data_IF_034654101438
#
_entry.id   IF_034654101438
#
_cell.length_a   1.000
_cell.length_b   1.000
_cell.length_c   1.000
_cell.angle_alpha   90.00
_cell.angle_beta   90.00
_cell.angle_gamma   90.00
#
_symmetry.space_group_name_H-M   'P 1'
#
loop_
_entity.id
_entity.type
_entity.pdbx_description
1 polymer ?
#
# COMPACT_ATOMS: atom_id res chain seq x y z
N UNK A 1 -25.77 -9.70 -35.28
CA UNK A 1 -25.68 -9.24 -34.08
C UNK A 1 -24.09 -10.82 -33.89
N UNK A 2 -22.93 -10.38 -34.27
CA UNK A 2 -22.18 -11.83 -34.17
C UNK A 2 -22.05 -12.14 -33.32
N UNK A 3 -21.40 -13.60 -33.37
CA UNK A 3 -22.07 -14.70 -31.82
C UNK A 3 -21.18 -14.16 -31.27
N UNK A 4 -20.14 -13.92 -31.09
CA UNK A 4 -18.68 -13.22 -30.30
C UNK A 4 -19.62 -12.44 -28.91
N UNK A 5 -20.39 -11.56 -29.72
CA UNK A 5 -21.40 -9.97 -29.25
C UNK A 5 -22.38 -11.06 -28.07
N UNK A 6 -22.67 -11.62 -28.60
CA UNK A 6 -23.54 -12.79 -27.89
C UNK A 6 -23.46 -13.45 -26.63
N UNK A 7 -22.16 -13.79 -27.16
CA UNK A 7 -21.34 -14.85 -25.90
C UNK A 7 -21.23 -13.76 -24.62
N UNK A 8 -20.42 -12.94 -24.95
CA UNK A 8 -19.97 -11.52 -23.89
C UNK A 8 -21.53 -11.18 -23.50
N UNK A 9 -22.29 -10.23 -24.06
CA UNK A 9 -23.66 -10.14 -23.07
C UNK A 9 -24.43 -11.48 -22.28
N UNK A 10 -24.33 -12.54 -22.78
CA UNK A 10 -24.73 -13.64 -22.09
C UNK A 10 -23.81 -13.96 -20.41
N UNK A 11 -22.70 -13.61 -20.88
CA UNK A 11 -21.67 -13.25 -19.74
C UNK A 11 -21.78 -12.35 -18.61
N UNK A 12 -22.01 -11.35 -18.86
CA UNK A 12 -22.64 -10.01 -18.07
C UNK A 12 -23.70 -10.47 -17.43
N UNK A 13 -24.75 -11.18 -18.35
CA UNK A 13 -26.31 -11.34 -17.67
C UNK A 13 -26.00 -12.16 -16.71
N UNK A 14 -24.71 -13.52 -17.06
CA UNK A 14 -24.40 -14.46 -15.75
C UNK A 14 -23.69 -13.92 -14.88
N UNK A 15 -23.04 -12.97 -15.09
CA UNK A 15 -22.14 -11.99 -13.92
C UNK A 15 -22.94 -11.63 -12.80
N UNK A 16 -24.32 -11.00 -13.28
CA UNK A 16 -25.10 -10.33 -12.76
C UNK A 16 -26.16 -11.04 -11.81
N UNK A 17 -26.42 -12.16 -12.36
CA UNK A 17 -27.30 -12.93 -11.45
C UNK A 17 -25.85 -13.70 -10.30
N UNK A 18 -24.89 -13.78 -10.29
CA UNK A 18 -24.12 -14.71 -9.74
C UNK A 18 -23.77 -13.72 -8.12
N UNK A 19 -23.67 -12.26 -9.10
CA UNK A 19 -23.17 -11.49 -8.26
C UNK A 19 -24.60 -11.13 -7.01
N UNK A 20 -25.86 -11.50 -7.39
CA UNK A 20 -26.98 -11.51 -6.91
C UNK A 20 -27.52 -12.45 -5.73
N UNK A 21 -26.74 -13.39 -6.16
CA UNK A 21 -27.13 -14.86 -5.31
C UNK A 21 -25.96 -14.84 -4.25
N UNK A 22 -24.03 -13.86 -4.63
CA UNK A 22 -23.82 -13.33 -3.76
C UNK A 22 -23.88 -12.39 -2.56
N UNK A 23 -24.77 -11.40 -3.10
CA UNK A 23 -24.99 -10.65 -2.08
C UNK A 23 -25.78 -11.07 -0.76
N UNK A 24 -26.93 -11.86 -1.55
CA UNK A 24 -28.05 -12.46 -0.86
C UNK A 24 -27.15 -13.85 0.10
N UNK A 25 -25.88 -14.28 -0.08
CA UNK A 25 -25.63 -15.47 0.45
C UNK A 25 -24.78 -14.53 1.75
N UNK A 26 -23.85 -13.69 1.27
CA UNK A 26 -23.40 -12.83 2.13
C UNK A 26 -23.92 -11.70 3.25
N UNK A 27 -25.19 -11.31 2.81
CA UNK A 27 -25.98 -10.90 3.63
C UNK A 27 -26.89 -11.74 4.53
N UNK A 28 -26.31 -13.31 4.31
CA UNK A 28 -27.67 -14.22 5.37
C UNK A 28 -27.01 -14.16 6.68
N UNK A 29 -27.48 -14.35 7.91
CA UNK A 29 -27.86 -14.23 9.08
C UNK A 29 -26.66 -15.30 9.66
N UNK A 30 -25.49 -16.07 8.64
CA UNK A 30 -24.22 -16.66 9.22
C UNK A 30 -23.37 -15.85 8.78
N UNK A 31 -23.32 -14.67 8.41
CA UNK A 31 -22.57 -13.61 8.26
C UNK A 31 -22.52 -12.30 9.42
N UNK A 32 -23.71 -11.94 9.61
CA UNK A 32 -24.04 -10.96 10.68
C UNK A 32 -22.78 -10.56 11.39
N UNK A 33 -22.46 -11.97 11.99
CA UNK A 33 -21.21 -11.44 13.26
C UNK A 33 -20.11 -10.53 12.55
N UNK A 34 -20.03 -10.83 11.99
CA UNK A 34 -18.90 -9.81 11.06
C UNK A 34 -19.10 -8.61 10.32
N UNK A 35 -20.09 -8.71 9.54
CA UNK A 35 -20.94 -7.42 8.35
C UNK A 35 -21.43 -6.54 9.35
N UNK A 36 -22.19 -7.04 10.12
CA UNK A 36 -22.98 -5.75 11.30
C UNK A 36 -22.15 -5.14 11.69
N UNK A 37 -21.33 -5.28 12.27
CA UNK A 37 -20.00 -4.34 13.19
C UNK A 37 -19.68 -3.47 12.35
N UNK A 38 -19.38 -3.88 10.49
CA UNK A 38 -19.05 -2.97 9.63
C UNK A 38 -20.21 -1.48 9.77
N UNK A 39 -21.11 -2.23 9.39
CA UNK A 39 -22.09 -1.16 9.08
C UNK A 39 -22.23 -0.23 9.92
N UNK A 40 -22.60 -0.83 11.63
CA UNK A 40 -22.59 -0.18 12.28
C UNK A 40 -21.24 1.00 13.09
N UNK A 41 -19.84 0.61 12.79
CA UNK A 41 -19.08 1.11 12.93
C UNK A 41 -19.11 2.96 11.75
N UNK A 42 -19.31 2.50 10.72
CA UNK A 42 -19.62 3.18 9.39
C UNK A 42 -20.67 4.36 9.58
N UNK A 43 -21.93 3.70 10.22
CA UNK A 43 -22.95 5.09 10.71
C UNK A 43 -22.87 5.51 11.48
N UNK A 44 -21.77 5.31 12.89
CA UNK A 44 -21.31 5.85 13.50
C UNK A 44 -22.70 6.08 15.03
N UNK A 45 -22.14 7.04 16.33
CA UNK A 45 -22.76 6.69 17.35
C UNK A 45 -24.56 7.43 16.93
N UNK A 46 -24.73 8.18 15.69
CA UNK A 46 -26.20 8.45 15.38
C UNK A 46 -27.01 7.52 14.47
N UNK A 47 -25.94 6.11 14.28
CA UNK A 47 -26.52 5.41 13.30
C UNK A 47 -27.38 5.56 12.23
N UNK A 48 -26.21 6.90 11.26
CA UNK A 48 -27.20 6.91 10.13
C UNK A 48 -26.16 6.67 9.02
N UNK A 49 -26.51 6.08 8.25
CA UNK A 49 -25.20 5.30 7.27
C UNK A 49 -26.05 5.51 5.88
N UNK A 50 -25.54 5.89 4.91
CA UNK A 50 -26.11 6.37 3.23
C UNK A 50 -26.01 5.34 2.96
N UNK A 51 -26.76 5.24 1.72
CA UNK A 51 -27.09 3.77 0.83
C UNK A 51 -26.18 3.70 -0.25
N UNK A 52 -25.60 4.59 -0.26
CA UNK A 52 -24.08 4.51 -1.10
C UNK A 52 -22.54 4.00 -0.72
N UNK A 53 -22.61 4.66 0.85
CA UNK A 53 -21.89 3.70 1.85
C UNK A 53 -22.09 2.41 2.06
N UNK A 54 -23.18 2.17 2.32
CA UNK A 54 -23.50 0.80 2.71
C UNK A 54 -23.14 -0.30 1.60
N UNK A 55 -23.84 0.02 0.56
CA UNK A 55 -23.57 -0.59 -0.73
C UNK A 55 -21.81 -0.96 -0.74
N UNK A 56 -21.24 0.28 -0.50
CA UNK A 56 -19.48 0.14 -0.46
C UNK A 56 -19.16 -1.05 0.46
N UNK A 57 -19.70 -1.03 1.65
CA UNK A 57 -19.10 -1.81 2.70
C UNK A 57 -19.80 -3.13 2.30
N UNK A 58 -20.44 -3.26 1.89
CA UNK A 58 -21.06 -4.80 1.35
C UNK A 58 -20.41 -5.44 0.42
N UNK A 59 -20.11 -4.32 -0.46
CA UNK A 59 -19.17 -5.20 -1.65
C UNK A 59 -18.14 -5.74 -1.07
N UNK A 60 -17.29 -4.72 -0.25
CA UNK A 60 -15.75 -4.71 0.49
C UNK A 60 -16.32 -5.95 1.19
N UNK A 61 -16.95 -6.15 1.95
CA UNK A 61 -17.00 -7.73 2.53
C UNK A 61 -17.34 -8.42 2.02
N UNK A 62 -18.08 -8.78 0.53
CA UNK A 62 -18.11 -9.83 -0.26
C UNK A 62 -17.08 -10.03 -0.57
N UNK A 63 -16.25 -9.49 -1.54
CA UNK A 63 -15.05 -9.85 -2.10
C UNK A 63 -13.81 -9.54 -1.55
N UNK A 64 -13.79 -8.97 -0.41
CA UNK A 64 -12.11 -8.24 -0.12
C UNK A 64 -12.38 -9.13 1.63
N UNK A 65 -12.74 -8.72 1.86
CA UNK A 65 -13.02 -9.11 3.52
C UNK A 65 -12.44 -10.45 4.21
N UNK A 66 -11.26 -10.39 4.72
CA UNK A 66 -10.57 -12.19 5.47
C UNK A 66 -11.37 -12.39 6.19
N UNK A 67 -12.07 -13.53 6.80
CA UNK A 67 -12.73 -13.75 7.92
C UNK A 67 -11.66 -14.55 8.59
N UNK A 68 -12.18 -15.03 9.50
CA UNK A 68 -10.93 -15.59 10.99
C UNK A 68 -9.73 -16.49 10.69
N UNK A 69 -10.44 -17.44 9.47
CA UNK A 69 -9.76 -18.16 8.52
C UNK A 69 -8.90 -18.32 7.37
N UNK A 70 -9.23 -17.02 7.47
CA UNK A 70 -8.45 -16.23 5.61
C UNK A 70 -9.29 -16.17 4.80
N UNK A 71 -10.42 -17.69 4.72
CA UNK A 71 -11.09 -17.19 3.56
C UNK A 71 -12.38 -16.09 3.49
N UNK A 72 -12.59 -15.35 2.11
CA UNK A 72 -13.43 -14.52 2.06
C UNK A 72 -15.01 -14.87 1.77
N UNK A 73 -15.88 -14.00 1.69
CA UNK A 73 -17.40 -14.52 1.42
C UNK A 73 -17.05 -15.33 -0.05
N UNK A 74 -16.68 -14.80 -0.77
CA UNK A 74 -16.65 -16.06 -1.99
C UNK A 74 -15.85 -17.02 -2.09
N UNK A 75 -15.02 -17.43 -1.25
CA UNK A 75 -14.23 -18.22 -1.41
C UNK A 75 -15.27 -19.37 -0.76
N UNK A 76 -16.15 -19.05 0.09
CA UNK A 76 -17.14 -20.09 1.16
C UNK A 76 -18.25 -19.92 0.23
N UNK A 77 -18.66 -18.87 -0.40
CA UNK A 77 -19.81 -19.38 -1.80
C UNK A 77 -19.21 -20.26 -3.01
N UNK A 78 -18.48 -20.22 -3.21
CA UNK A 78 -17.40 -21.20 -4.51
C UNK A 78 -17.43 -22.55 -3.89
N UNK A 79 -16.93 -22.59 -3.06
CA UNK A 79 -16.75 -24.27 -1.78
C UNK A 79 -18.17 -24.65 -1.90
N UNK A 80 -18.66 -24.02 -1.54
CA UNK A 80 -20.48 -24.51 -1.24
C UNK A 80 -21.40 -24.76 -2.00
N UNK A 81 -21.37 -24.75 -3.34
CA UNK A 81 -21.95 -24.69 -4.28
C UNK A 81 -21.17 -25.81 -5.28
N UNK A 82 -22.07 -27.26 -5.66
CA UNK A 82 -21.36 -28.02 -6.68
C UNK A 82 -22.15 -27.61 -8.15
N UNK A 83 -22.96 -26.72 -7.97
CA UNK A 83 -23.82 -26.92 -9.13
C UNK A 83 -23.00 -25.62 -10.18
N UNK A 84 -21.99 -25.08 -9.67
CA UNK A 84 -21.34 -23.88 -10.43
C UNK A 84 -20.74 -24.45 -11.60
N UNK A 85 -21.05 -24.49 -12.61
CA UNK A 85 -19.87 -24.31 -13.62
C UNK A 85 -18.16 -23.93 -13.59
N UNK A 86 -17.20 -24.56 -14.10
CA UNK A 86 -15.74 -23.84 -14.12
C UNK A 86 -15.52 -22.32 -14.45
N UNK A 87 -16.41 -21.92 -15.61
CA UNK A 87 -16.34 -21.02 -16.09
C UNK A 87 -17.14 -20.04 -14.51
N UNK A 88 -17.81 -20.43 -13.90
CA UNK A 88 -18.94 -19.60 -13.15
C UNK A 88 -17.52 -19.75 -11.82
N UNK A 89 -17.49 -20.66 -11.78
CA UNK A 89 -16.43 -20.62 -10.13
C UNK A 89 -15.02 -19.60 -10.82
N UNK A 90 -14.24 -19.57 -12.00
CA UNK A 90 -13.42 -18.53 -12.29
C UNK A 90 -13.49 -17.51 -12.30
N UNK A 91 -15.16 -17.03 -12.70
CA UNK A 91 -15.37 -15.68 -12.60
C UNK A 91 -15.71 -15.01 -11.29
N UNK A 92 -16.15 -15.87 -10.28
CA UNK A 92 -16.27 -15.80 -8.99
C UNK A 92 -14.78 -15.38 -8.14
N UNK A 93 -14.28 -16.58 -8.57
CA UNK A 93 -12.99 -16.34 -7.88
C UNK A 93 -12.05 -15.31 -7.88
N UNK A 94 -12.21 -14.61 -9.64
CA UNK A 94 -11.72 -13.52 -10.03
C UNK A 94 -12.03 -12.40 -9.30
N UNK A 95 -12.95 -12.32 -8.71
CA UNK A 95 -13.77 -11.06 -8.11
C UNK A 95 -13.06 -10.86 -6.13
N UNK A 96 -12.08 -11.40 -6.14
CA UNK A 96 -10.88 -11.65 -5.18
C UNK A 96 -10.31 -10.18 -5.05
N UNK A 97 -9.98 -9.83 -5.96
CA UNK A 97 -8.98 -8.75 -6.47
C UNK A 97 -9.85 -7.86 -7.45
N UNK A 98 -10.47 -6.90 -7.15
CA UNK A 98 -11.20 -5.80 -7.43
C UNK A 98 -10.46 -4.63 -7.47
N UNK A 99 -11.07 -3.58 -8.40
CA UNK A 99 -10.14 -2.51 -8.43
C UNK A 99 -10.87 -1.04 -8.08
N UNK A 100 -10.67 -0.91 -6.90
CA UNK A 100 -11.40 0.17 -5.85
C UNK A 100 -10.57 1.46 -6.06
N UNK A 101 -11.19 2.69 -6.54
CA UNK A 101 -10.13 3.77 -7.11
C UNK A 101 -11.07 4.64 -7.91
N UNK A 102 -10.33 5.96 -8.11
CA UNK A 102 -10.68 7.03 -8.64
C UNK A 102 -10.29 7.35 -10.07
N UNK A 103 -11.34 6.96 -11.24
CA UNK A 103 -10.98 7.18 -12.49
C UNK A 103 -11.07 8.33 -12.98
N UNK A 104 -10.89 8.55 -14.16
CA UNK A 104 -10.49 9.57 -14.90
C UNK A 104 -11.27 8.69 -16.25
N UNK A 105 -12.46 9.00 -16.68
CA UNK A 105 -13.37 9.11 -17.84
C UNK A 105 -12.76 9.40 -19.16
N UNK A 106 -11.73 8.17 -19.85
CA UNK A 106 -10.59 8.75 -21.28
C UNK A 106 -11.41 8.70 -21.99
N UNK A 107 -12.38 7.92 -22.71
CA UNK A 107 -13.11 7.92 -23.79
C UNK A 107 -14.61 6.58 -23.64
N UNK A 108 -15.65 7.01 -24.09
CA UNK A 108 -17.02 6.22 -24.56
C UNK A 108 -16.56 5.45 -25.61
N UNK A 109 -16.64 3.83 -25.82
CA UNK A 109 -16.42 3.14 -26.16
C UNK A 109 -17.70 2.29 -26.98
N UNK A 110 -18.42 2.28 -27.25
CA UNK A 110 -19.85 1.65 -27.72
C UNK A 110 -20.82 1.62 -26.34
N UNK A 111 -20.84 0.62 -25.71
CA UNK A 111 -21.42 -0.22 -24.66
C UNK A 111 -20.62 0.28 -23.10
N UNK A 112 -19.05 0.52 -23.66
CA UNK A 112 -18.31 0.41 -22.68
C UNK A 112 -17.53 1.99 -22.24
N UNK A 113 -17.40 1.94 -21.18
CA UNK A 113 -16.67 3.39 -20.96
C UNK A 113 -15.44 2.72 -20.41
N UNK A 114 -14.04 3.87 -21.24
CA UNK A 114 -12.71 3.74 -20.66
C UNK A 114 -12.12 3.91 -20.06
N UNK A 115 -11.46 3.74 -18.59
CA UNK A 115 -11.49 4.46 -17.37
C UNK A 115 -9.74 4.53 -16.83
N UNK A 116 -9.08 5.49 -17.01
CA UNK A 116 -7.59 5.74 -16.62
C UNK A 116 -8.12 5.60 -14.70
N UNK A 117 -7.59 4.94 -13.86
CA UNK A 117 -7.76 4.85 -12.76
C UNK A 117 -6.26 5.63 -12.36
N UNK A 118 -6.85 6.96 -11.48
CA UNK A 118 -5.76 7.91 -11.21
C UNK A 118 -4.75 7.53 -9.81
N UNK A 119 -4.85 5.93 -9.60
CA UNK A 119 -4.12 5.75 -8.64
C UNK A 119 -3.10 4.97 -9.39
N UNK A 120 -3.64 3.68 -9.83
CA UNK A 120 -2.03 2.73 -10.26
C UNK A 120 -1.31 2.98 -12.16
N UNK A 121 -2.80 3.99 -12.40
CA UNK A 121 -2.11 4.83 -13.99
C UNK A 121 -2.49 3.53 -15.20
N UNK A 122 -3.53 2.45 -14.60
CA UNK A 122 -4.01 1.83 -15.71
C UNK A 122 -5.24 2.34 -16.35
N UNK A 123 -5.08 1.87 -17.62
CA UNK A 123 -6.97 1.92 -18.61
C UNK A 123 -8.00 0.59 -18.28
N UNK A 124 -8.86 0.97 -17.81
CA UNK A 124 -9.79 -0.54 -17.70
C UNK A 124 -10.98 0.31 -18.91
N UNK A 125 -11.11 -1.11 -19.79
CA UNK A 125 -12.16 -0.93 -20.17
C UNK A 125 -13.14 -1.71 -19.51
N UNK A 126 -14.45 -0.68 -18.97
CA UNK A 126 -15.29 -1.18 -18.04
C UNK A 126 -16.51 -1.02 -18.69
N UNK A 127 -17.17 -1.99 -17.97
CA UNK A 127 -19.47 -2.21 -18.59
C UNK A 127 -20.10 -2.17 -17.36
N UNK A 128 -21.31 -2.62 -17.66
CA UNK A 128 -22.30 -2.04 -16.76
C UNK A 128 -23.52 -3.63 -16.99
N UNK A 129 -23.82 -4.17 -16.16
CA UNK A 129 -24.72 -5.12 -16.14
C UNK A 129 -26.31 -4.28 -16.42
N UNK A 130 -25.92 -3.00 -16.39
CA UNK A 130 -27.52 -2.23 -16.74
C UNK A 130 -27.50 -2.02 -18.01
N UNK A 131 -25.94 -2.22 -18.93
CA UNK A 131 -25.90 -1.75 -20.31
C UNK A 131 -25.14 -0.27 -20.51
N UNK A 132 -25.51 0.51 -21.07
CA UNK A 132 -25.18 1.57 -21.61
C UNK A 132 -25.66 3.08 -20.66
N UNK A 133 -26.57 2.48 -20.10
CA UNK A 133 -27.84 3.71 -19.48
C UNK A 133 -26.99 3.70 -18.10
N UNK A 134 -25.96 3.05 -17.63
CA UNK A 134 -25.33 3.58 -16.47
C UNK A 134 -24.48 4.22 -16.41
N UNK A 135 -23.87 4.63 -17.76
CA UNK A 135 -23.07 5.80 -18.51
C UNK A 135 -23.29 7.20 -19.14
N UNK A 136 -24.91 6.98 -18.60
CA UNK A 136 -25.43 8.48 -19.54
C UNK A 136 -25.10 9.69 -19.23
N UNK A 137 -24.57 9.94 -17.54
CA UNK A 137 -24.54 10.60 -17.27
C UNK A 137 -23.00 11.22 -17.32
N UNK A 138 -22.00 10.24 -17.53
CA UNK A 138 -20.67 10.26 -17.60
C UNK A 138 -19.83 10.74 -18.99
N UNK A 139 -19.26 11.95 -18.63
CA UNK A 139 -18.59 12.28 -19.63
C UNK A 139 -17.06 12.09 -19.67
N UNK A 140 -16.67 12.42 -20.99
CA UNK A 140 -15.15 12.44 -20.95
C UNK A 140 -14.19 13.60 -20.18
N UNK A 141 -13.36 12.94 -19.79
CA UNK A 141 -12.51 13.99 -18.54
C UNK A 141 -13.88 14.62 -17.26
N UNK A 142 -14.85 13.70 -17.08
CA UNK A 142 -15.42 13.62 -16.04
C UNK A 142 -14.44 12.49 -15.30
N UNK A 143 -14.84 12.12 -13.77
CA UNK A 143 -14.14 10.60 -12.81
C UNK A 143 -15.56 10.44 -12.54
N UNK A 144 -15.07 8.91 -11.89
CA UNK A 144 -15.73 8.05 -11.63
C UNK A 144 -15.04 7.87 -10.18
N UNK A 145 -16.11 7.56 -9.20
CA UNK A 145 -15.43 6.81 -7.89
C UNK A 145 -16.75 5.41 -7.50
N UNK A 146 -15.61 4.07 -7.80
CA UNK A 146 -16.25 2.95 -8.03
C UNK A 146 -15.31 2.19 -7.94
N UNK A 147 -15.69 0.56 -7.63
CA UNK A 147 -15.34 -0.79 -7.85
C UNK A 147 -15.32 -1.49 -9.41
N UNK A 148 -14.24 -1.39 -9.58
CA UNK A 148 -14.38 -2.62 -10.54
C UNK A 148 -13.89 -4.37 -10.23
N UNK A 149 -14.83 -5.61 -10.84
CA UNK A 149 -14.13 -6.48 -11.08
C UNK A 149 -13.91 -7.06 -12.40
N UNK A 150 -12.79 -8.19 -12.51
CA UNK A 150 -13.04 -8.62 -13.69
C UNK A 150 -14.02 -9.53 -14.29
N UNK A 151 -14.10 -9.07 -15.61
CA UNK A 151 -14.84 -10.25 -16.06
C UNK A 151 -14.34 -11.66 -16.91
N UNK A 152 -14.00 -12.29 -16.34
CA UNK A 152 -13.32 -13.70 -16.71
C UNK A 152 -14.32 -14.47 -17.25
N UNK A 153 -13.70 -14.99 -18.50
CA UNK A 153 -12.23 -15.22 -19.09
C UNK A 153 -12.64 -14.13 -20.49
N UNK A 154 -12.97 -12.60 -20.07
CA UNK A 154 -12.94 -11.70 -21.28
C UNK A 154 -11.91 -10.87 -20.46
N UNK A 155 -10.46 -11.53 -21.29
CA UNK A 155 -9.26 -10.51 -21.04
C UNK A 155 -9.73 -9.03 -21.15
N UNK A 156 -9.06 -8.36 -20.07
CA UNK A 156 -9.00 -7.04 -20.40
C UNK A 156 -10.69 -6.32 -20.25
N UNK A 157 -11.49 -7.24 -19.83
CA UNK A 157 -13.16 -6.64 -19.90
C UNK A 157 -13.11 -6.90 -18.19
N UNK A 158 -13.76 -5.09 -17.76
CA UNK A 158 -14.04 -5.21 -16.14
C UNK A 158 -15.27 -4.97 -16.42
N UNK A 159 -16.11 -5.01 -15.06
CA UNK A 159 -17.39 -4.80 -14.46
C UNK A 159 -17.63 -3.92 -13.36
N UNK A 160 -18.50 -2.84 -13.58
CA UNK A 160 -19.07 -1.89 -12.55
C UNK A 160 -19.36 -2.97 -11.03
N UNK A 161 -18.83 -2.90 -10.31
CA UNK A 161 -19.59 -3.31 -8.88
C UNK A 161 -19.93 -2.77 -8.11
N UNK A 162 -21.13 -2.72 -7.53
CA UNK A 162 -21.19 -1.79 -6.34
C UNK A 162 -22.26 -0.52 -6.59
N UNK A 163 -21.83 0.75 -5.61
CA UNK A 163 -22.36 1.83 -6.19
C UNK A 163 -21.26 2.26 -7.17
N UNK A 164 -21.84 3.58 -8.07
CA UNK A 164 -20.92 4.52 -8.82
C UNK A 164 -21.52 5.86 -8.38
N UNK A 165 -20.40 6.57 -8.05
CA UNK A 165 -20.18 8.42 -7.91
C UNK A 165 -19.78 8.97 -9.29
N UNK A 166 -20.45 9.41 -10.01
CA UNK A 166 -19.82 10.36 -10.86
C UNK A 166 -19.45 11.93 -10.70
N UNK A 167 -18.61 12.21 -10.96
CA UNK A 167 -18.03 13.83 -10.40
C UNK A 167 -17.91 14.53 -11.89
N UNK A 168 -18.38 15.76 -12.45
CA UNK A 168 -18.09 16.43 -13.51
C UNK A 168 -16.31 17.17 -13.34
N UNK A 169 -15.58 17.19 -14.75
CA UNK A 169 -14.10 17.78 -14.82
C UNK A 169 -14.09 19.11 -13.81
N UNK A 170 -14.71 19.72 -13.41
CA UNK A 170 -14.64 21.02 -12.76
C UNK A 170 -14.14 20.87 -11.10
N UNK A 171 -14.26 19.59 -10.78
CA UNK A 171 -13.74 19.40 -9.45
C UNK A 171 -12.52 18.68 -9.52
N UNK A 172 -12.00 18.59 -10.49
CA UNK A 172 -10.33 18.15 -11.32
C UNK A 172 -9.23 18.33 -10.03
N UNK A 173 -9.13 19.00 -8.99
CA UNK A 173 -8.26 19.53 -7.99
C UNK A 173 -8.67 18.62 -6.63
N UNK A 174 -9.99 18.69 -6.28
CA UNK A 174 -10.41 17.79 -5.19
C UNK A 174 -10.11 16.42 -5.14
N UNK A 175 -10.95 16.00 -6.43
CA UNK A 175 -10.18 14.78 -7.27
C UNK A 175 -8.63 14.06 -6.66
N UNK A 176 -8.09 14.94 -7.73
CA UNK A 176 -6.85 14.97 -7.50
C UNK A 176 -6.05 14.83 -5.96
N UNK A 177 -6.37 15.39 -5.58
CA UNK A 177 -5.89 15.55 -4.23
C UNK A 177 -6.62 14.14 -3.32
N UNK A 178 -8.01 13.59 -3.26
CA UNK A 178 -8.34 12.28 -3.04
C UNK A 178 -7.89 11.05 -3.32
N UNK A 179 -6.84 10.99 -4.95
CA UNK A 179 -6.68 10.28 -5.12
C UNK A 179 -5.11 10.48 -4.39
N UNK A 180 -4.53 11.32 -4.76
CA UNK A 180 -3.00 11.23 -3.77
C UNK A 180 -2.85 10.81 -2.26
N UNK A 181 -3.99 11.15 -1.61
CA UNK A 181 -4.45 10.58 -0.16
C UNK A 181 -4.57 9.42 -0.59
N UNK A 182 -5.65 8.24 -1.11
CA UNK A 182 -5.51 7.27 -1.50
C UNK A 182 -4.44 6.39 -1.57
N UNK A 183 -3.50 7.07 -2.88
CA UNK A 183 -2.40 6.83 -2.77
C UNK A 183 -1.20 6.51 -1.94
N UNK A 184 -1.11 7.54 -0.72
CA UNK A 184 -0.16 7.54 0.77
C UNK A 184 -0.58 6.72 1.28
N UNK A 185 -1.86 6.62 1.38
CA UNK A 185 -2.65 5.69 2.72
C UNK A 185 -2.62 3.99 2.60
N UNK A 186 -2.89 4.01 0.98
CA UNK A 186 -3.31 2.70 0.59
C UNK A 186 -1.81 2.19 -0.77
N UNK A 187 -0.94 2.39 -0.40
CA UNK A 187 0.22 2.25 -1.61
C UNK A 187 0.11 0.94 -2.59
N UNK A 188 -0.12 -0.74 -1.48
CA UNK A 188 -0.97 -1.94 -2.24
C UNK A 188 -1.52 -1.29 -3.69
N UNK A 189 -2.07 -0.12 -3.84
CA UNK A 189 -3.36 -0.02 -4.88
C UNK A 189 -2.71 0.29 -6.29
N UNK A 190 -1.32 1.46 -5.72
CA UNK A 190 -0.72 1.87 -6.88
C UNK A 190 0.51 0.50 -7.76
N UNK A 191 0.69 -0.02 -6.30
CA UNK A 191 1.87 -1.63 -7.19
C UNK A 191 0.75 -2.55 -7.61
N UNK A 192 -0.52 -2.24 -7.86
CA UNK A 192 -0.94 -3.31 -9.25
C UNK A 192 -0.81 -2.69 -10.26
N UNK A 193 -0.34 -1.91 -10.61
CA UNK A 193 0.76 -1.70 -12.04
C UNK A 193 2.19 -2.09 -11.68
N UNK A 194 2.78 -3.47 -12.12
CA UNK A 194 4.21 -3.57 -12.15
C UNK A 194 5.09 -2.61 -12.93
N UNK A 195 4.65 -1.76 -13.82
CA UNK A 195 5.59 -0.89 -13.99
C UNK A 195 5.82 0.34 -12.91
N UNK A 196 5.31 1.04 -12.23
CA UNK A 196 4.67 1.45 -10.52
C UNK A 196 5.89 1.05 -9.19
N UNK A 197 5.73 -0.46 -9.53
CA UNK A 197 6.89 -1.04 -8.18
C UNK A 197 8.17 -0.86 -9.29
N UNK A 198 8.35 -1.07 -10.28
CA UNK A 198 9.54 -1.12 -11.13
C UNK A 198 10.23 0.59 -10.46
N UNK A 199 9.24 1.98 -10.84
CA UNK A 199 9.45 3.01 -11.00
C UNK A 199 9.76 3.44 -9.06
N UNK A 200 8.92 2.56 -8.26
CA UNK A 200 9.70 3.02 -6.62
C UNK A 200 10.55 2.31 -6.69
N UNK A 201 11.08 1.63 -6.87
CA UNK A 201 12.58 1.19 -6.34
C UNK A 201 13.28 1.79 -7.13
N UNK A 202 13.67 2.19 -7.91
CA UNK A 202 14.50 2.94 -8.57
C UNK A 202 14.26 4.66 -8.21
N UNK A 203 13.27 5.09 -7.85
CA UNK A 203 13.08 6.46 -6.99
C UNK A 203 14.05 6.03 -5.75
N UNK A 204 13.32 4.79 -5.00
CA UNK A 204 14.20 4.97 -3.73
C UNK A 204 15.91 4.94 -4.22
N UNK A 205 16.31 3.95 -4.87
CA UNK A 205 17.57 3.76 -5.48
C UNK A 205 18.05 5.46 -5.37
N UNK A 206 17.65 6.11 -6.15
CA UNK A 206 17.85 7.42 -6.35
C UNK A 206 17.94 8.51 -4.90
N UNK A 207 16.82 8.14 -4.71
CA UNK A 207 16.97 8.86 -2.89
C UNK A 207 17.92 8.45 -2.10
N UNK A 208 18.42 7.10 -2.03
CA UNK A 208 19.29 6.54 -1.26
C UNK A 208 20.45 6.94 -1.76
N UNK A 209 20.96 7.46 -3.41
CA UNK A 209 22.12 7.68 -4.20
C UNK A 209 22.12 9.35 -3.58
N UNK A 210 21.37 10.12 -3.38
CA UNK A 210 21.10 11.68 -2.97
C UNK A 210 21.57 11.76 -1.37
N UNK A 211 20.62 10.70 -0.62
CA UNK A 211 21.12 11.11 0.67
C UNK A 211 22.75 10.57 1.33
N UNK A 212 23.26 9.44 0.45
CA UNK A 212 24.70 9.32 0.48
C UNK A 212 25.53 9.95 0.14
N UNK A 213 25.20 11.07 -1.09
CA UNK A 213 25.91 12.07 -1.15
C UNK A 213 26.03 13.50 -0.56
N UNK A 214 25.34 13.40 0.02
CA UNK A 214 24.48 14.44 1.12
C UNK A 214 25.54 14.36 2.26
N UNK A 215 24.71 13.06 2.85
CA UNK A 215 25.80 12.79 4.31
C UNK A 215 26.43 11.95 4.60
N UNK A 216 27.52 11.60 3.16
CA UNK A 216 28.66 11.10 3.31
C UNK A 216 28.49 9.62 3.26
N UNK A 217 27.77 9.02 4.62
CA UNK A 217 26.94 7.70 4.14
C UNK A 217 25.42 7.22 4.59
N UNK A 218 25.55 6.18 4.55
CA UNK A 218 24.04 5.71 4.14
C UNK A 218 23.35 5.10 5.62
N UNK A 219 24.16 5.13 6.86
CA UNK A 219 24.01 4.71 8.17
C UNK A 219 25.17 5.67 9.10
N UNK A 220 24.38 6.21 9.92
CA UNK A 220 24.43 7.12 10.96
C UNK A 220 24.09 6.86 12.16
N UNK A 221 24.84 7.47 13.18
CA UNK A 221 24.68 7.12 14.61
C UNK A 221 24.25 8.55 15.15
N UNK A 222 23.38 9.49 15.82
CA UNK A 222 23.61 10.58 16.15
C UNK A 222 22.61 10.72 17.38
N UNK A 223 22.98 12.13 17.93
CA UNK A 223 22.07 12.40 19.04
C UNK A 223 20.39 12.78 18.25
N UNK A 224 19.59 13.12 19.04
CA UNK A 224 17.86 12.85 17.98
C UNK A 224 18.08 14.33 18.25
N UNK A 225 18.63 15.65 18.83
CA UNK A 225 18.40 16.67 17.88
C UNK A 225 19.58 16.70 16.77
N UNK A 226 20.47 16.24 16.83
CA UNK A 226 21.50 16.33 15.62
C UNK A 226 20.87 15.63 14.32
N UNK A 227 20.00 14.46 14.73
CA UNK A 227 19.12 13.62 13.55
C UNK A 227 18.09 14.74 13.02
N UNK A 228 17.10 15.23 13.65
CA UNK A 228 15.90 16.19 13.21
C UNK A 228 17.16 17.43 12.33
N UNK A 229 18.07 17.87 12.84
CA UNK A 229 18.86 18.97 12.22
C UNK A 229 19.42 18.56 10.79
N UNK A 230 19.79 17.23 10.99
CA UNK A 230 20.60 16.90 9.76
C UNK A 230 19.05 16.53 8.81
N UNK A 231 18.20 15.65 8.44
CA UNK A 231 17.28 15.70 8.25
C UNK A 231 16.34 16.55 7.45
N UNK A 232 16.01 17.69 8.41
CA UNK A 232 15.33 19.26 8.09
C UNK A 232 16.49 20.06 6.45
N UNK A 233 17.94 19.74 6.80
CA UNK A 233 18.62 20.28 6.15
C UNK A 233 19.08 19.80 4.53
N UNK A 234 18.63 18.09 5.05
CA UNK A 234 18.84 17.23 3.74
C UNK A 234 17.28 17.37 2.94
N UNK A 235 15.87 17.57 3.92
CA UNK A 235 14.81 17.83 2.96
C UNK A 235 14.73 19.05 1.94
N UNK A 236 15.02 19.90 3.33
CA UNK A 236 15.92 21.41 2.03
C UNK A 236 16.50 21.56 0.82
N UNK A 237 17.40 20.53 1.01
CA UNK A 237 18.55 20.68 0.29
C UNK A 237 17.75 19.72 -1.38
N UNK A 238 17.30 18.87 -1.02
CA UNK A 238 16.63 18.03 -2.11
C UNK A 238 15.16 18.80 -2.86
N UNK A 239 14.76 19.97 -2.08
CA UNK A 239 13.21 20.84 -2.44
C UNK A 239 14.25 21.96 -3.33
N UNK A 240 15.69 22.43 -2.72
CA UNK A 240 15.86 23.07 -3.67
C UNK A 240 16.63 22.68 -5.01
N UNK A 241 17.03 21.73 -5.07
CA UNK A 241 17.95 21.01 -6.27
C UNK A 241 16.33 20.92 -7.34
N UNK A 242 15.36 19.98 -6.61
CA UNK A 242 14.22 19.58 -7.45
C UNK A 242 13.54 20.84 -8.07
N UNK A 243 13.68 22.35 -7.35
CA UNK A 243 13.57 23.49 -7.84
C UNK A 243 14.17 23.76 -8.74
N UNK A 244 15.29 23.41 -8.87
CA UNK A 244 16.41 24.21 -9.85
C UNK A 244 15.99 23.79 -10.80
N UNK A 245 15.85 22.24 -10.85
CA UNK A 245 15.98 21.24 -12.06
C UNK A 245 14.65 21.56 -12.78
N UNK A 246 13.12 22.08 -12.49
CA UNK A 246 12.38 22.36 -13.28
C UNK A 246 11.80 23.80 -13.21
N UNK A 247 12.12 24.58 -13.42
CA UNK A 247 12.25 26.26 -13.90
C UNK A 247 10.74 26.40 -13.97
N UNK A 248 10.61 25.82 -14.75
CA UNK A 248 8.68 25.74 -15.80
C UNK A 248 7.53 25.40 -14.90
N UNK A 249 7.67 25.08 -13.60
CA UNK A 249 6.41 24.11 -12.65
C UNK A 249 6.94 25.85 -11.52
N UNK A 250 7.92 26.73 -11.29
CA UNK A 250 7.53 27.57 -10.46
C UNK A 250 6.55 29.06 -10.98
N UNK A 251 6.26 28.71 -12.28
CA UNK A 251 5.35 29.83 -13.04
C UNK A 251 4.23 30.26 -12.18
N UNK A 252 3.83 29.20 -11.01
CA UNK A 252 2.29 29.16 -10.56
C UNK A 252 2.05 29.36 -9.09
N UNK A 253 3.39 29.32 -8.21
CA UNK A 253 2.73 29.50 -6.93
C UNK A 253 5.00 30.44 -7.13
N UNK A 254 4.76 31.52 -6.54
CA UNK A 254 5.54 31.91 -5.32
C UNK A 254 6.33 30.63 -5.02
N UNK A 255 7.86 30.46 -4.83
CA UNK A 255 8.52 29.18 -3.73
C UNK A 255 7.48 28.84 -2.65
N UNK A 256 7.16 28.06 -1.92
CA UNK A 256 6.13 27.07 -1.40
C UNK A 256 6.40 27.65 -0.13
N UNK A 257 6.15 27.95 0.80
CA UNK A 257 5.49 28.59 1.91
C UNK A 257 6.65 28.70 3.06
N UNK A 258 7.45 29.60 3.59
CA UNK A 258 7.91 29.14 4.83
C UNK A 258 7.61 28.18 5.88
N UNK A 259 6.13 27.77 5.59
CA UNK A 259 5.34 26.84 6.29
C UNK A 259 5.17 25.30 5.94
N UNK A 260 7.05 24.77 5.30
CA UNK A 260 7.31 23.53 4.90
C UNK A 260 7.08 22.69 6.48
N UNK A 261 6.48 21.85 7.18
CA UNK A 261 6.75 21.34 8.22
C UNK A 261 7.96 20.60 8.41
N UNK A 262 8.58 21.26 9.53
CA UNK A 262 10.00 20.76 10.02
C UNK A 262 9.64 18.73 10.19
N UNK A 263 10.55 18.67 10.17
CA UNK A 263 10.60 16.88 9.93
C UNK A 263 11.00 17.20 12.11
N UNK A 264 10.16 16.59 12.55
CA UNK A 264 9.97 16.10 14.04
C UNK A 264 10.29 14.64 14.35
N UNK A 265 11.50 14.26 15.00
CA UNK A 265 10.94 12.74 15.68
C UNK A 265 9.91 12.35 16.16
N UNK A 266 9.69 11.09 15.90
CA UNK A 266 8.32 10.48 16.89
C UNK A 266 8.67 10.62 18.31
N UNK A 267 7.74 10.83 19.30
CA UNK A 267 8.26 10.82 21.10
C UNK A 267 9.70 9.99 20.83
N UNK A 268 9.08 8.29 20.56
CA UNK A 268 10.16 7.50 20.91
C UNK A 268 11.66 7.75 20.46
N UNK A 269 11.20 8.13 19.65
CA UNK A 269 13.25 8.73 18.91
C UNK A 269 13.45 9.78 19.51
N UNK A 270 12.70 10.63 19.49
CA UNK A 270 13.37 11.66 20.43
C UNK A 270 13.81 11.55 22.13
N UNK A 271 13.02 10.60 22.79
CA UNK A 271 13.04 10.18 24.25
C UNK A 271 14.80 9.56 24.13
N UNK A 272 15.08 9.15 22.92
CA UNK A 272 16.58 7.64 22.99
C UNK A 272 17.48 8.43 23.26
N UNK A 273 18.69 8.14 23.82
CA UNK A 273 20.05 7.90 23.54
C UNK A 273 20.98 8.41 22.24
N UNK A 274 20.64 8.17 21.44
CA UNK A 274 20.91 7.68 20.45
C UNK A 274 19.82 7.56 19.09
N UNK A 275 20.02 8.27 18.20
CA UNK A 275 18.86 7.69 16.78
C UNK A 275 19.81 7.00 15.95
N UNK A 276 19.68 5.56 15.27
CA UNK A 276 20.32 5.30 14.26
C UNK A 276 19.26 5.92 12.79
N UNK A 277 19.65 5.95 11.94
CA UNK A 277 19.50 6.32 10.43
C UNK A 277 20.07 5.62 9.04
N UNK A 278 19.30 4.60 8.85
CA UNK A 278 19.93 3.75 7.69
C UNK A 278 18.70 3.79 6.04
N UNK A 279 19.19 4.23 5.47
CA UNK A 279 19.08 4.30 4.28
C UNK A 279 19.64 3.23 3.71
N UNK A 280 18.28 2.09 3.72
CA UNK A 280 18.70 0.62 3.06
C UNK A 280 18.22 0.65 1.16
N UNK A 281 18.95 -0.37 0.44
CA UNK A 281 18.36 0.05 -0.80
C UNK A 281 16.58 -1.17 -1.14
N UNK A 282 16.18 -1.89 -0.07
CA UNK A 282 14.97 -2.60 0.08
C UNK A 282 14.04 -1.95 1.00
N UNK A 283 14.36 -1.91 2.19
CA UNK A 283 13.63 -1.22 3.51
C UNK A 283 13.78 0.30 3.49
N UNK A 284 14.62 1.10 2.76
CA UNK A 284 14.48 2.20 2.23
C UNK A 284 14.92 3.24 3.55
N UNK A 285 14.72 4.31 3.82
CA UNK A 285 14.99 4.88 4.68
C UNK A 285 13.87 4.94 6.26
N UNK A 286 15.15 4.14 7.19
CA UNK A 286 14.60 3.43 8.88
C UNK A 286 15.22 4.92 9.75
N UNK A 287 14.68 4.65 10.64
CA UNK A 287 14.91 5.17 12.27
C UNK A 287 14.81 4.48 13.11
N UNK A 288 16.15 4.15 14.21
CA UNK A 288 16.31 3.36 15.11
C UNK A 288 16.46 3.48 16.53
N UNK A 289 15.78 3.78 17.33
CA UNK A 289 15.87 4.02 18.81
C UNK A 289 16.98 3.26 19.43
N UNK A 290 17.95 4.30 20.19
CA UNK A 290 19.09 3.45 20.74
C UNK A 290 20.53 2.90 19.84
N UNK A 291 20.23 2.77 18.81
CA UNK A 291 21.07 2.02 18.16
C UNK A 291 22.32 1.94 18.43
N UNK A 292 22.83 3.52 18.53
CA UNK A 292 24.88 3.71 19.77
C UNK A 292 24.92 2.47 19.68
N UNK A 293 24.00 2.22 21.16
CA UNK A 293 24.03 1.24 22.05
C UNK A 293 24.28 -0.29 21.71
N UNK A 294 23.12 -0.60 20.86
CA UNK A 294 23.32 -1.62 19.77
C UNK A 294 24.34 -2.07 18.91
N UNK A 295 25.59 -0.92 18.15
CA UNK A 295 26.31 -0.77 17.48
C UNK A 295 27.63 -1.46 18.41
N UNK A 296 27.64 -0.27 19.64
CA UNK A 296 28.97 -0.86 20.98
C UNK A 296 28.38 -2.06 21.59
N UNK A 297 27.32 -3.01 22.03
CA UNK A 297 27.03 -4.31 21.80
C UNK A 297 27.58 -5.75 21.06
N UNK A 298 27.49 -5.33 19.82
CA UNK A 298 28.27 -5.99 18.55
C UNK A 298 29.75 -5.56 17.97
N UNK A 299 30.14 -4.62 19.04
CA UNK A 299 31.49 -3.99 19.00
C UNK A 299 32.01 -4.91 20.31
N UNK A 300 31.47 -5.05 20.88
CA UNK A 300 32.25 -5.85 22.56
C UNK A 300 31.34 -6.53 22.79
N UNK A 301 31.10 -7.58 22.72
CA UNK A 301 30.03 -9.21 23.44
C UNK A 301 30.58 -8.97 24.98
N UNK A 302 31.27 -8.33 25.72
CA UNK A 302 31.59 -8.40 27.15
C UNK A 302 29.93 -7.42 27.64
N UNK A 303 29.28 -6.39 26.90
CA UNK A 303 28.50 -5.69 26.99
C UNK A 303 27.09 -6.52 27.56
N UNK A 304 26.76 -7.56 26.37
CA UNK A 304 26.42 -8.55 26.65
C UNK A 304 25.86 -9.32 28.08
N UNK A 305 26.48 -8.71 29.42
CA UNK A 305 26.42 -9.27 30.93
C UNK A 305 25.72 -8.09 31.53
N UNK A 306 24.99 -7.02 30.60
CA UNK A 306 24.38 -5.77 31.00
C UNK A 306 23.32 -6.02 30.53
N UNK A 307 22.09 -6.09 31.33
CA UNK A 307 20.77 -5.94 31.29
C UNK A 307 20.21 -5.27 30.00
N UNK A 308 20.49 -3.52 30.58
CA UNK A 308 19.96 -2.83 29.43
C UNK A 308 19.89 -3.17 27.43
N UNK A 309 21.05 -4.03 27.33
CA UNK A 309 21.56 -4.29 26.30
C UNK A 309 21.27 -5.33 25.66
N UNK A 310 20.93 -6.69 26.44
CA UNK A 310 20.45 -7.42 25.85
C UNK A 310 18.56 -7.36 25.80
N UNK A 311 17.73 -6.68 26.90
CA UNK A 311 17.13 -6.02 26.64
C UNK A 311 16.21 -5.54 25.57
N UNK A 312 17.62 -4.19 25.15
CA UNK A 312 17.55 -3.50 23.74
C UNK A 312 17.62 -4.38 22.24
N UNK A 313 18.47 -5.74 22.56
CA UNK A 313 18.45 -6.42 21.59
C UNK A 313 17.43 -7.72 21.38
N UNK A 314 16.26 -7.65 22.72
CA UNK A 314 15.35 -8.32 22.39
C UNK A 314 14.44 -7.85 22.08
N UNK A 315 13.79 -6.50 22.36
CA UNK A 315 12.98 -5.30 21.55
C UNK A 315 13.43 -5.48 20.08
N UNK A 316 14.51 -5.45 19.83
CA UNK A 316 14.93 -5.03 18.13
C UNK A 316 14.76 -6.51 17.11
N UNK A 317 14.74 -7.67 18.20
CA UNK A 317 13.96 -8.59 17.66
C UNK A 317 12.99 -9.37 17.50
N UNK A 318 11.79 -8.71 18.90
CA UNK A 318 10.33 -8.85 18.89
C UNK A 318 9.74 -7.96 18.03
N UNK A 319 10.16 -6.20 18.17
CA UNK A 319 9.24 -5.14 17.98
C UNK A 319 8.86 -5.54 15.96
N UNK A 320 7.40 -5.78 16.09
CA UNK A 320 6.58 -5.68 14.51
C UNK A 320 6.67 -4.28 13.72
N UNK A 321 7.66 -3.33 14.48
CA UNK A 321 7.70 -1.63 14.04
C UNK A 321 9.23 -1.95 13.36
N UNK A 322 10.12 -2.81 13.82
CA UNK A 322 11.69 -2.86 13.93
C UNK A 322 11.75 -4.24 12.56
N UNK A 323 12.40 -4.15 11.51
CA UNK A 323 12.49 -5.18 10.69
C UNK A 323 13.53 -5.35 10.68
N UNK A 324 14.38 -6.54 10.42
CA UNK A 324 15.25 -7.66 10.40
C UNK A 324 17.03 -6.65 10.10
N UNK A 325 16.46 -5.61 9.32
CA UNK A 325 17.98 -4.54 8.85
C UNK A 325 18.42 -3.94 9.48
N UNK A 326 18.63 -3.69 11.02
CA UNK A 326 19.89 -3.02 12.11
C UNK A 326 20.15 -4.27 11.99
N UNK A 327 19.50 -5.49 12.70
CA UNK A 327 20.44 -6.69 13.07
C UNK A 327 21.14 -7.57 12.22
N UNK A 328 20.59 -7.25 10.88
CA UNK A 328 21.49 -7.99 9.60
C UNK A 328 22.61 -6.97 9.60
N UNK A 329 22.57 -5.33 9.27
CA UNK A 329 23.45 -5.08 9.51
C UNK A 329 25.05 -4.76 10.52
N UNK A 330 24.50 -4.74 11.83
CA UNK A 330 25.37 -5.59 12.58
C UNK A 330 26.11 -6.41 12.46
N UNK A 331 25.04 -7.45 11.89
CA UNK A 331 26.12 -8.94 11.80
C UNK A 331 26.95 -8.67 11.47
N UNK A 332 26.79 -8.05 10.11
CA UNK A 332 27.53 -7.51 8.37
C UNK A 332 28.66 -7.25 8.85
N UNK A 333 28.77 -6.06 9.86
CA UNK A 333 29.50 -4.99 10.64
C UNK A 333 30.75 -5.85 11.65
N UNK A 334 30.01 -6.85 12.34
CA UNK A 334 30.53 -7.25 13.31
C UNK A 334 30.84 -9.04 13.00
N UNK A 335 31.25 -9.24 12.22
CA UNK A 335 31.28 -11.24 11.94
C UNK A 335 32.22 -11.55 12.66
N UNK A 336 33.22 -11.10 13.56
CA UNK A 336 34.11 -11.89 14.63
C UNK A 336 33.50 -11.91 15.50
N UNK A 337 32.36 -10.73 15.81
CA UNK A 337 31.92 -10.89 17.50
C UNK A 337 30.11 -11.36 17.54
N UNK A 338 29.03 -11.29 16.51
CA UNK A 338 28.13 -11.37 16.27
C UNK A 338 27.56 -12.86 16.97
N UNK A 339 28.50 -14.01 16.78
CA UNK A 339 28.10 -15.41 17.38
C UNK A 339 28.11 -15.51 18.64
N UNK A 340 29.24 -14.92 19.45
CA UNK A 340 29.42 -14.51 21.01
C UNK A 340 27.98 -13.72 21.51
N UNK A 341 27.75 -13.04 20.59
CA UNK A 341 26.33 -12.12 21.09
C UNK A 341 25.00 -12.67 21.11
N UNK A 342 25.06 -13.31 19.88
CA UNK A 342 23.78 -14.63 19.92
C UNK A 342 23.86 -15.37 21.02
N UNK A 343 24.89 -16.35 20.90
CA UNK A 343 25.21 -17.40 22.24
C UNK A 343 25.14 -17.59 23.16
N UNK A 344 25.34 -15.96 24.20
CA UNK A 344 24.97 -15.14 25.06
C UNK A 344 23.65 -14.75 25.39
N UNK A 345 22.85 -14.10 24.68
CA UNK A 345 21.43 -13.56 24.28
C UNK A 345 20.88 -15.07 24.22
N UNK A 346 20.49 -15.73 23.48
CA UNK A 346 19.69 -16.82 23.50
C UNK A 346 20.27 -18.25 24.59
N UNK A 347 21.46 -18.19 24.91
CA UNK A 347 22.19 -19.10 25.65
C UNK A 347 21.66 -20.79 24.88
N UNK A 348 22.54 -20.48 24.12
CA UNK A 348 22.83 -21.17 22.83
C UNK A 348 24.36 -21.41 22.52
N UNK A 349 24.82 -22.23 22.69
CA UNK A 349 26.60 -22.59 22.58
C UNK A 349 26.83 -22.49 20.95
N UNK A 350 25.64 -23.44 20.46
CA UNK A 350 26.16 -24.04 19.00
C UNK A 350 25.48 -23.09 18.54
N UNK A 351 25.00 -21.64 18.17
CA UNK A 351 24.52 -20.62 17.35
C UNK A 351 25.69 -20.04 16.93
N UNK A 352 25.34 -20.34 16.02
CA UNK A 352 26.25 -19.46 14.53
C UNK A 352 25.72 -18.82 13.45
N UNK A 353 25.60 -17.09 13.71
CA UNK A 353 25.03 -16.48 12.68
C UNK A 353 25.11 -16.59 11.32
N UNK A 354 26.33 -17.58 10.49
CA UNK A 354 26.15 -17.72 9.05
C UNK A 354 25.23 -19.00 9.43
N UNK A 355 25.04 -20.06 9.73
CA UNK A 355 24.37 -21.05 9.85
C UNK A 355 22.68 -20.55 10.30
N UNK A 356 22.39 -20.02 10.87
CA UNK A 356 21.51 -19.84 12.28
C UNK A 356 20.49 -18.36 11.56
N UNK A 357 21.39 -17.57 11.22
CA UNK A 357 21.00 -16.00 11.43
C UNK A 357 19.62 -15.65 10.92
N UNK A 358 19.15 -16.06 9.39
CA UNK A 358 18.43 -16.02 8.80
C UNK A 358 17.11 -16.77 9.31
N UNK A 359 17.28 -17.80 9.81
CA UNK A 359 16.06 -18.49 10.75
C UNK A 359 16.06 -18.09 11.63
N UNK A 360 16.80 -17.84 12.49
CA UNK A 360 16.28 -16.63 13.48
C UNK A 360 15.32 -15.34 13.13
N UNK A 361 15.78 -14.75 12.77
CA UNK A 361 15.02 -13.64 11.97
C UNK A 361 13.99 -13.90 11.28
N UNK A 362 13.12 -15.23 10.54
CA UNK A 362 12.85 -15.35 10.09
C UNK A 362 11.48 -15.98 11.25
N UNK A 363 11.87 -16.67 12.20
CA UNK A 363 10.68 -17.44 13.05
C UNK A 363 10.45 -16.14 13.95
N UNK A 364 11.65 -14.51 14.26
CA UNK A 364 11.04 -13.85 15.28
C UNK A 364 10.15 -12.64 14.85
N UNK A 365 10.40 -13.06 13.36
CA UNK A 365 9.79 -11.75 12.21
C UNK A 365 8.80 -11.78 11.46
N UNK A 366 8.18 -13.10 11.29
CA UNK A 366 7.35 -13.77 10.35
C UNK A 366 6.67 -12.71 9.49
N UNK A 367 5.96 -11.97 9.59
CA UNK A 367 5.18 -10.68 9.21
C UNK A 367 5.94 -9.95 8.18
N UNK A 368 7.26 -10.26 8.32
CA UNK A 368 8.38 -9.20 7.38
C UNK A 368 8.31 -10.36 5.84
N UNK A 369 8.54 -11.49 6.67
CA UNK A 369 8.86 -12.34 5.24
C UNK A 369 7.25 -13.20 4.48
N UNK A 370 6.29 -12.67 5.06
CA UNK A 370 5.43 -13.09 4.56
C UNK A 370 4.59 -12.66 3.32
N UNK A 371 5.00 -11.34 2.48
CA UNK A 371 5.26 -11.28 1.65
C UNK A 371 6.46 -10.52 1.16
N UNK A 372 6.28 -10.58 -0.17
CA UNK A 372 7.74 -10.00 -0.70
C UNK A 372 7.86 -8.48 -0.75
N UNK A 373 9.53 -8.01 -0.30
CA UNK A 373 9.20 -6.68 -0.51
C UNK A 373 8.48 -5.77 -1.66
N UNK A 374 8.08 -4.43 -1.21
CA UNK A 374 7.74 -3.42 -2.33
C UNK A 374 8.42 -2.01 -1.80
N UNK A 375 8.34 -1.60 -2.72
CA UNK A 375 9.28 0.03 -2.75
C UNK A 375 8.02 0.68 -1.48
N UNK A 376 8.90 1.37 -0.43
CA UNK A 376 8.27 2.74 0.54
C UNK A 376 8.14 3.96 -0.07
N UNK A 377 8.25 3.60 -1.77
CA UNK A 377 7.45 5.13 -2.02
C UNK A 377 6.15 4.75 -3.36
N UNK A 378 5.44 5.49 -3.82
CA UNK A 378 4.51 5.54 -4.28
C UNK A 378 4.70 6.39 -5.47
N UNK A 379 5.57 6.34 -6.54
CA UNK A 379 5.68 7.34 -7.82
C UNK A 379 4.35 8.00 -8.39
N UNK A 380 3.82 9.08 -8.22
CA UNK A 380 2.29 9.58 -8.86
C UNK A 380 2.23 9.71 -10.27
N UNK A 381 1.60 9.08 -11.18
CA UNK A 381 1.22 9.40 -12.19
C UNK A 381 1.23 10.84 -12.63
N UNK A 382 1.97 10.42 -14.32
CA UNK A 382 1.88 12.09 -14.76
C UNK A 382 0.26 12.73 -15.02
N UNK A 383 -0.86 12.07 -15.12
CA UNK A 383 -1.93 12.43 -15.20
C UNK A 383 -2.72 13.06 -13.45
N UNK A 384 -2.34 12.56 -12.64
CA UNK A 384 -2.78 12.98 -11.57
C UNK A 384 -2.02 14.07 -11.30
N UNK A 385 -0.50 13.96 -11.21
CA UNK A 385 -0.23 14.91 -10.90
C UNK A 385 0.13 16.36 -12.20
N UNK A 386 -0.64 16.50 -13.15
CA UNK A 386 -1.41 17.25 -13.82
C UNK A 386 -2.45 17.82 -13.12
N UNK A 387 -3.76 17.31 -13.02
CA UNK A 387 -4.78 17.34 -12.11
C UNK A 387 -4.53 18.11 -11.13
N UNK A 388 -3.32 17.57 -10.23
CA UNK A 388 -2.93 18.15 -8.80
C UNK A 388 -2.40 19.99 -9.03
N UNK A 389 -1.78 19.86 -10.32
CA UNK A 389 -1.22 21.31 -10.63
C UNK A 389 -2.70 22.34 -11.32
N UNK A 390 -3.36 21.65 -11.23
CA UNK A 390 -4.29 22.48 -12.11
C UNK A 390 -4.24 23.34 -13.32
N UNK A 391 -3.74 21.87 -13.92
CA UNK A 391 -3.53 22.04 -15.74
C UNK A 391 -4.31 21.46 -16.16
N UNK A 392 -5.29 21.65 -17.47
CA UNK A 392 -6.32 20.56 -18.13
C UNK A 392 -5.28 19.84 -19.15
#
# INVERSE_FOLDING_TARGET
MDSDARVFANLIDRSAELKGELVAFGQSARFDRWLTPLLLEAAGPELKLDETEAIRIIDHFLLRYRLPDGATVVDRFVAGRRDLTEADRELLLGWREPVEGIFEVRRKDGDAVVLLNLVDDLEYRTYSNVGQAAFRGVSEGGFLLTCLVPLVPADGAWLVSGAMEHYLGAGAAEIAQAALHLAVSRPELVFRNPEKIEQGWQQMREDRTAFVEFCGAGELVLSPGDAEELLNAYYRHRQETTAAAHPGRARGKRLPDPDFPSFELPPDLADADTVGIIYDEIDGLNFYADYGMLRDLFADPNLTGRRKHQDLLRTYLREDSITPLPIRRLAAAHPGTVDTVFRKLLRQPGFSWAEHGEELLRRRKPWYYENEPRPGVSVIGDRLAELAAGRR
#
